data_IF_821059423690
#
_entry.id   IF_821059423690
#
_cell.length_a   1.000
_cell.length_b   1.000
_cell.length_c   1.000
_cell.angle_alpha   90.00
_cell.angle_beta   90.00
_cell.angle_gamma   90.00
#
_symmetry.space_group_name_H-M   'P 1'
#
loop_
_entity.id
_entity.type
_entity.pdbx_description
1 polymer ?
#
# COMPACT_ATOMS: atom_id res chain seq x y z
N UNK A 1 7.38 14.95 1.71
CA UNK A 1 8.11 15.32 2.85
C UNK A 1 7.42 14.63 3.69
N UNK A 2 8.43 14.19 4.59
CA UNK A 2 7.60 13.18 5.84
C UNK A 2 7.30 14.58 6.84
N UNK A 3 6.23 14.24 7.96
CA UNK A 3 5.71 15.15 8.43
C UNK A 3 5.28 14.30 9.46
N UNK A 4 4.89 14.59 10.95
CA UNK A 4 4.41 14.17 11.83
C UNK A 4 3.14 15.66 12.82
N UNK A 5 2.45 15.40 13.14
CA UNK A 5 1.47 15.71 14.64
C UNK A 5 1.75 15.65 15.63
N UNK A 6 2.35 17.23 16.07
CA UNK A 6 2.65 17.17 17.99
C UNK A 6 1.42 17.96 18.43
N UNK A 7 1.53 17.27 19.86
CA UNK A 7 0.37 17.69 20.83
C UNK A 7 1.37 18.13 21.78
N UNK A 8 0.81 18.82 22.59
CA UNK A 8 1.53 18.91 24.61
C UNK A 8 1.53 17.58 24.83
N UNK A 9 0.95 16.39 25.08
CA UNK A 9 1.42 15.03 25.74
C UNK A 9 1.41 13.69 24.74
N UNK A 10 0.95 14.61 23.46
CA UNK A 10 1.07 13.10 22.35
C UNK A 10 1.58 13.83 21.04
N UNK A 11 2.08 12.59 20.57
CA UNK A 11 2.38 12.34 19.04
C UNK A 11 1.61 11.61 17.79
N UNK A 12 1.72 11.81 16.69
CA UNK A 12 1.13 10.93 15.28
C UNK A 12 2.41 11.49 14.09
N UNK A 13 3.02 9.74 13.82
CA UNK A 13 3.62 9.83 12.49
C UNK A 13 5.56 10.04 13.12
N UNK A 14 5.97 10.31 12.36
CA UNK A 14 8.04 10.42 12.35
C UNK A 14 8.71 11.25 11.53
N UNK A 15 9.51 12.04 11.75
CA UNK A 15 10.49 12.42 10.62
C UNK A 15 12.13 11.72 10.46
N UNK A 16 11.91 10.45 10.67
CA UNK A 16 12.89 9.48 10.94
C UNK A 16 13.66 9.23 11.92
N UNK A 17 12.89 9.78 13.19
CA UNK A 17 13.47 8.75 14.65
C UNK A 17 14.77 9.74 15.21
N UNK A 18 15.14 9.07 16.48
CA UNK A 18 16.44 9.16 17.12
C UNK A 18 16.43 10.95 17.56
N UNK A 19 16.89 11.45 18.02
CA UNK A 19 17.88 12.93 18.46
C UNK A 19 16.99 14.00 17.57
N UNK A 20 17.26 14.00 16.33
CA UNK A 20 16.24 14.90 15.75
C UNK A 20 15.04 14.98 15.88
N UNK A 21 14.48 13.98 15.99
CA UNK A 21 12.39 14.23 16.80
C UNK A 21 12.80 14.50 17.60
N UNK A 22 13.03 14.05 18.73
CA UNK A 22 13.46 14.68 20.28
C UNK A 22 13.49 15.90 20.11
N UNK A 23 14.63 16.89 19.32
CA UNK A 23 15.12 18.30 19.67
C UNK A 23 13.76 18.64 18.70
N UNK A 24 13.04 18.32 17.56
CA UNK A 24 12.09 18.74 16.79
C UNK A 24 10.30 18.55 17.82
N UNK A 25 10.38 17.59 18.54
CA UNK A 25 9.15 17.66 19.28
C UNK A 25 9.51 18.62 20.61
N UNK A 26 10.67 19.36 21.32
CA UNK A 26 10.67 20.34 22.34
C UNK A 26 10.66 21.37 21.74
N UNK A 27 10.81 21.53 20.10
CA UNK A 27 11.05 23.08 20.19
C UNK A 27 9.19 23.27 19.62
N UNK A 28 8.33 22.10 18.77
CA UNK A 28 7.26 22.23 18.37
C UNK A 28 6.37 22.72 19.87
N UNK A 29 6.77 21.87 20.90
CA UNK A 29 6.02 22.17 22.26
C UNK A 29 6.24 23.74 23.07
N UNK A 30 7.57 23.82 23.06
CA UNK A 30 7.58 25.26 23.15
C UNK A 30 7.49 26.53 22.30
N UNK A 31 7.46 26.30 21.02
CA UNK A 31 6.41 27.32 20.20
C UNK A 31 5.05 27.21 20.32
N UNK A 32 3.98 26.24 21.25
CA UNK A 32 3.27 25.98 21.79
C UNK A 32 3.22 26.85 22.57
N UNK A 33 3.65 26.48 23.73
CA UNK A 33 3.46 27.08 25.17
C UNK A 33 3.97 28.70 25.21
N UNK A 34 4.84 29.61 23.71
CA UNK A 34 5.04 30.71 23.47
C UNK A 34 4.12 31.63 22.70
N UNK A 35 2.83 30.49 22.16
CA UNK A 35 1.81 31.02 21.48
C UNK A 35 1.97 31.85 20.46
N UNK A 36 3.54 31.47 19.79
CA UNK A 36 3.99 31.62 18.27
C UNK A 36 3.46 30.68 17.56
N UNK A 37 2.99 31.08 15.97
CA UNK A 37 1.89 30.72 15.26
C UNK A 37 3.28 29.59 14.41
N UNK A 38 4.21 30.11 14.32
CA UNK A 38 5.45 29.07 13.73
C UNK A 38 6.63 28.99 14.00
N UNK A 39 7.66 28.22 13.56
CA UNK A 39 9.16 28.42 13.52
C UNK A 39 9.65 27.68 12.81
N UNK A 40 11.11 27.88 12.54
CA UNK A 40 12.11 26.83 11.58
C UNK A 40 13.14 26.57 12.68
N UNK A 41 14.03 25.29 12.44
CA UNK A 41 14.93 24.59 12.52
C UNK A 41 15.88 24.17 11.28
N UNK A 42 16.67 24.63 11.17
CA UNK A 42 18.45 24.14 10.71
C UNK A 42 19.12 23.14 10.80
N UNK A 43 19.17 21.93 11.44
CA UNK A 43 19.57 21.04 12.43
C UNK A 43 20.65 20.49 11.25
N UNK A 44 21.88 20.40 11.61
CA UNK A 44 23.19 19.83 11.20
C UNK A 44 22.89 18.07 11.17
N UNK A 45 23.18 17.29 10.62
CA UNK A 45 23.18 15.87 10.87
C UNK A 45 24.50 15.07 10.90
N UNK A 46 25.15 15.44 12.36
CA UNK A 46 26.43 15.46 12.55
C UNK A 46 26.59 14.35 13.94
N UNK A 47 27.84 14.08 14.46
CA UNK A 47 28.12 12.95 15.34
C UNK A 47 27.11 13.91 16.91
N UNK A 48 27.41 15.08 16.92
CA UNK A 48 26.75 16.02 17.87
C UNK A 48 25.65 15.73 18.17
N UNK A 49 25.01 14.92 17.48
CA UNK A 49 22.93 13.80 17.13
C UNK A 49 23.34 12.92 17.41
N UNK A 50 24.30 12.28 17.38
CA UNK A 50 24.51 10.57 17.23
C UNK A 50 24.13 10.19 15.70
N UNK A 51 24.08 10.84 15.13
CA UNK A 51 24.06 10.79 13.52
C UNK A 51 25.86 10.93 12.22
N UNK A 52 25.87 9.38 11.73
CA UNK A 52 27.11 9.32 10.99
C UNK A 52 26.87 9.91 9.61
N UNK A 53 25.24 10.52 8.78
CA UNK A 53 24.90 10.27 7.87
C UNK A 53 25.48 11.75 7.17
N UNK A 54 25.50 12.77 7.98
CA UNK A 54 26.63 14.19 7.27
C UNK A 54 24.78 15.42 6.97
N UNK A 55 25.10 16.24 6.16
CA UNK A 55 24.22 17.17 5.65
C UNK A 55 23.14 17.67 6.50
N UNK A 56 22.42 18.60 6.32
CA UNK A 56 21.59 19.56 7.12
C UNK A 56 20.15 19.22 6.31
N UNK A 57 19.40 19.18 8.16
CA UNK A 57 17.65 19.50 7.73
C UNK A 57 17.21 20.52 8.10
N UNK A 58 16.53 21.25 6.97
CA UNK A 58 15.22 22.01 7.29
C UNK A 58 14.23 21.86 7.78
N UNK A 59 13.67 22.05 9.34
CA UNK A 59 12.10 21.54 9.91
C UNK A 59 11.51 22.91 10.12
N UNK A 60 9.98 22.99 9.21
CA UNK A 60 9.22 24.09 9.62
C UNK A 60 7.83 23.23 10.33
N UNK A 61 8.14 24.04 11.27
CA UNK A 61 7.02 24.14 12.59
C UNK A 61 5.78 24.87 12.44
N UNK A 62 4.57 24.76 12.26
CA UNK A 62 3.69 25.34 12.11
C UNK A 62 2.52 25.06 13.02
N UNK A 63 1.68 25.80 13.60
CA UNK A 63 0.86 25.44 14.84
C UNK A 63 -0.74 24.72 13.60
N UNK A 64 -1.37 24.06 13.75
CA UNK A 64 -2.35 23.47 13.25
C UNK A 64 -3.63 24.56 13.54
N UNK A 65 -3.98 25.66 12.53
CA UNK A 65 -5.45 25.87 12.70
C UNK A 65 -6.40 25.17 12.30
N UNK A 66 -7.80 25.89 12.25
CA UNK A 66 -8.75 24.99 11.09
C UNK A 66 -8.66 25.10 9.73
N UNK A 67 -7.78 26.32 9.39
CA UNK A 67 -7.46 25.92 7.85
C UNK A 67 -6.32 24.99 7.41
N UNK A 68 -5.70 24.80 8.21
CA UNK A 68 -4.35 24.04 7.54
C UNK A 68 -4.72 22.64 8.19
N UNK A 69 -5.59 22.21 9.21
CA UNK A 69 -6.21 20.89 9.43
C UNK A 69 -7.16 20.82 8.16
N UNK A 70 -8.20 21.60 7.96
CA UNK A 70 -8.71 21.04 6.56
C UNK A 70 -8.23 20.37 5.35
N UNK A 71 -6.53 21.46 5.13
CA UNK A 71 -5.85 21.06 3.80
C UNK A 71 -5.28 19.71 4.59
N UNK A 72 -5.00 19.31 5.32
CA UNK A 72 -4.41 18.03 5.69
C UNK A 72 -5.04 16.72 5.84
N UNK A 73 -6.18 17.41 6.13
CA UNK A 73 -7.93 15.81 6.01
C UNK A 73 -7.37 15.94 4.01
N UNK A 74 -7.65 16.86 3.53
CA UNK A 74 -8.03 16.57 2.09
C UNK A 74 -6.78 16.00 1.66
N UNK A 75 -5.79 16.40 1.87
CA UNK A 75 -4.30 15.77 1.43
C UNK A 75 -4.32 14.08 1.80
N UNK A 76 -4.89 13.95 2.70
CA UNK A 76 -5.23 12.41 3.36
C UNK A 76 -5.79 11.98 2.53
N UNK A 77 -7.41 12.10 2.22
CA UNK A 77 -8.19 11.77 1.70
C UNK A 77 -7.81 11.40 0.19
N UNK A 78 -7.27 12.52 -0.13
CA UNK A 78 -6.28 12.29 -2.03
C UNK A 78 -5.57 11.23 -2.22
N UNK A 79 -4.50 11.34 -0.55
CA UNK A 79 -3.69 10.28 -1.18
C UNK A 79 -4.00 8.79 -0.53
N UNK A 80 -5.02 8.59 0.17
CA UNK A 80 -5.77 7.33 0.50
C UNK A 80 -6.43 7.03 -0.66
N UNK A 81 -7.42 7.57 -1.71
CA UNK A 81 -7.96 7.37 -2.82
C UNK A 81 -7.05 7.40 -3.91
N UNK A 82 -5.49 7.51 -3.74
CA UNK A 82 -4.89 7.34 -5.15
C UNK A 82 -3.95 6.26 -4.63
N UNK A 83 -3.87 5.61 -3.75
CA UNK A 83 -3.69 4.40 -3.33
C UNK A 83 -3.77 2.98 -4.13
N UNK A 84 -2.53 2.45 -4.41
CA UNK A 84 -3.06 1.00 -5.33
C UNK A 84 -4.14 0.15 -4.92
N UNK A 85 -5.14 -0.61 -5.69
CA UNK A 85 -6.16 -1.18 -4.93
C UNK A 85 -5.12 -3.00 -5.29
N UNK A 86 -5.59 -3.64 -4.31
CA UNK A 86 -4.97 -5.17 -4.54
C UNK A 86 -6.53 -5.75 -4.24
N UNK A 87 -7.50 -6.73 -4.48
CA UNK A 87 -8.01 -7.75 -4.51
C UNK A 87 -8.13 -9.10 -4.41
N UNK A 88 -8.05 -9.74 -3.16
CA UNK A 88 -7.54 -10.77 -2.80
C UNK A 88 -8.98 -11.53 -2.63
N UNK A 89 -8.80 -12.12 -3.67
CA UNK A 89 -10.08 -13.52 -3.93
C UNK A 89 -9.55 -14.75 -3.85
N UNK A 90 -10.51 -15.07 -2.36
CA UNK A 90 -10.41 -16.03 -0.91
C UNK A 90 -9.85 -15.42 0.23
N UNK A 91 -10.78 -15.83 1.50
CA UNK A 91 -10.47 -15.60 2.24
C UNK A 91 -9.75 -16.90 3.59
N UNK A 92 -9.68 -17.74 2.74
CA UNK A 92 -8.68 -18.88 3.60
C UNK A 92 -7.69 -18.64 4.06
N UNK A 93 -6.84 -19.80 4.82
CA UNK A 93 -5.72 -19.17 5.47
C UNK A 93 -4.32 -18.31 4.58
N UNK A 94 -4.22 -18.83 3.49
CA UNK A 94 -3.26 -18.24 2.93
C UNK A 94 -3.75 -16.36 2.17
N UNK A 95 -5.64 -16.32 2.41
CA UNK A 95 -6.16 -14.85 1.91
C UNK A 95 -5.96 -14.06 3.14
N UNK A 96 -6.03 -14.53 4.45
CA UNK A 96 -5.85 -14.18 5.35
C UNK A 96 -4.40 -13.42 5.65
N UNK A 97 -3.75 -14.25 5.79
CA UNK A 97 -2.62 -13.86 6.11
C UNK A 97 -1.71 -13.11 5.41
N UNK A 98 -2.81 -13.19 3.66
CA UNK A 98 -1.89 -12.17 2.86
C UNK A 98 -2.51 -10.61 3.22
N UNK A 99 -3.70 -10.42 3.39
CA UNK A 99 -4.81 -9.64 3.70
C UNK A 99 -3.87 -9.02 4.81
N UNK A 100 -3.42 -9.72 6.07
CA UNK A 100 -2.71 -8.88 6.82
C UNK A 100 -0.98 -8.40 6.73
N UNK A 101 -0.43 -9.27 5.85
CA UNK A 101 1.03 -8.86 5.17
C UNK A 101 0.75 -7.37 4.89
N UNK A 102 -0.46 -7.33 3.68
CA UNK A 102 -0.61 -5.92 3.09
C UNK A 102 -1.66 -4.65 3.69
N UNK A 103 -1.72 -4.97 4.72
CA UNK A 103 -3.11 -4.08 5.39
C UNK A 103 -2.28 -2.57 6.05
N UNK A 104 -0.49 -3.32 6.71
CA UNK A 104 0.27 -1.79 6.81
C UNK A 104 1.03 -1.18 6.01
N UNK A 105 0.83 -1.84 4.87
CA UNK A 105 0.94 -0.91 3.86
C UNK A 105 0.29 0.24 2.76
N UNK A 106 0.53 1.20 1.92
CA UNK A 106 0.21 2.21 1.26
C UNK A 106 -0.86 1.57 0.35
N UNK A 107 -1.69 0.75 0.41
CA UNK A 107 -2.44 -0.01 -0.16
C UNK A 107 -3.98 0.28 0.12
N UNK A 108 -4.95 0.03 -0.96
CA UNK A 108 -6.37 -0.49 -0.49
C UNK A 108 -6.14 -1.55 -0.95
N UNK A 109 -6.64 -2.25 0.35
CA UNK A 109 -6.52 -4.14 0.08
C UNK A 109 -8.19 -4.29 0.13
N UNK A 110 -8.76 -4.73 -0.57
CA UNK A 110 -10.35 -5.71 -0.04
C UNK A 110 -10.11 -7.50 -0.55
N UNK A 111 -10.46 -7.92 0.53
CA UNK A 111 -10.72 -9.28 0.12
C UNK A 111 -12.52 -10.23 -0.06
N UNK A 112 -12.04 -10.51 -1.12
CA UNK A 112 -13.92 -11.57 -1.72
C UNK A 112 -13.75 -12.49 -1.34
N UNK A 113 -14.60 -13.12 -1.17
CA UNK A 113 -15.41 -14.47 -0.69
C UNK A 113 -16.18 -14.83 -1.20
N UNK A 114 -16.75 -16.02 -1.29
CA UNK A 114 -18.16 -16.66 -2.16
C UNK A 114 -18.88 -16.95 -0.38
N UNK A 115 -18.34 -16.99 0.79
CA UNK A 115 -18.59 -17.01 1.69
C UNK A 115 -18.33 -16.55 2.87
N UNK A 116 -19.15 -15.58 3.17
CA UNK A 116 -19.20 -14.41 4.07
C UNK A 116 -18.76 -14.80 5.80
N UNK A 117 -18.82 -15.92 6.20
CA UNK A 117 -17.99 -15.76 7.22
C UNK A 117 -16.75 -16.37 7.46
N UNK A 118 -16.11 -16.75 6.09
CA UNK A 118 -14.61 -16.69 5.86
C UNK A 118 -13.76 -14.83 6.47
N UNK A 119 -14.58 -14.11 6.06
CA UNK A 119 -14.16 -13.09 6.26
C UNK A 119 -14.33 -11.96 7.56
N UNK A 120 -14.59 -13.03 8.31
CA UNK A 120 -14.38 -12.70 9.84
C UNK A 120 -12.76 -12.50 10.17
N UNK A 121 -12.64 -11.36 11.04
CA UNK A 121 -11.09 -11.93 11.89
C UNK A 121 -10.19 -10.68 10.82
N UNK A 122 -10.77 -10.01 9.40
CA UNK A 122 -9.62 -9.62 8.67
C UNK A 122 -9.43 -8.25 9.39
N UNK A 123 -8.27 -7.47 8.97
CA UNK A 123 -7.85 -6.22 9.90
C UNK A 123 -8.57 -5.07 9.49
N UNK A 124 -8.65 -4.29 10.28
CA UNK A 124 -9.66 -2.94 10.29
C UNK A 124 -10.01 -2.09 8.86
N UNK A 125 -8.54 -2.17 8.39
CA UNK A 125 -8.45 -1.01 7.49
C UNK A 125 -8.25 -2.04 5.50
N UNK A 126 -8.70 -3.58 6.02
CA UNK A 126 -8.91 -4.22 4.55
C UNK A 126 -10.82 -4.26 4.83
N UNK A 127 -11.07 -4.42 3.36
CA UNK A 127 -12.31 -3.67 2.91
C UNK A 127 -13.11 -5.59 2.89
N UNK A 128 -14.20 -5.95 3.24
CA UNK A 128 -14.18 -7.05 3.09
C UNK A 128 -15.44 -7.22 2.19
N UNK A 129 -15.64 -8.26 1.40
CA UNK A 129 -16.82 -8.47 0.21
C UNK A 129 -17.10 -9.79 0.17
N UNK A 130 -18.60 -9.96 0.99
CA UNK A 130 -18.76 -11.61 0.39
C UNK A 130 -20.16 -11.04 -1.07
N UNK A 131 -19.79 -12.19 -1.96
CA UNK A 131 -20.35 -12.39 -3.42
C UNK A 131 -20.27 -13.53 -3.75
N UNK A 132 -21.72 -13.74 -4.60
CA UNK A 132 -21.62 -15.05 -5.54
C UNK A 132 -21.00 -14.92 -6.78
N UNK A 133 -20.29 -13.79 -6.91
CA UNK A 133 -19.88 -13.54 -8.03
C UNK A 133 -18.51 -12.84 -8.09
N UNK A 134 -17.54 -13.80 -7.78
CA UNK A 134 -15.92 -12.83 -7.38
C UNK A 134 -15.69 -12.48 -9.02
N UNK A 135 -16.05 -13.23 -10.08
CA UNK A 135 -15.56 -12.62 -11.31
C UNK A 135 -15.97 -11.10 -11.82
N UNK A 136 -17.10 -11.23 -11.37
CA UNK A 136 -17.68 -9.77 -11.57
C UNK A 136 -17.29 -8.38 -10.78
N UNK A 137 -16.48 -8.72 -9.75
CA UNK A 137 -15.50 -7.95 -8.95
C UNK A 137 -14.76 -7.31 -9.75
N UNK A 138 -13.70 -8.62 -10.36
CA UNK A 138 -12.77 -8.10 -11.67
C UNK A 138 -13.35 -7.13 -12.67
N UNK A 139 -14.33 -7.47 -13.25
CA UNK A 139 -14.66 -6.60 -14.27
C UNK A 139 -15.10 -5.28 -13.70
N UNK A 140 -15.53 -4.94 -12.64
CA UNK A 140 -15.98 -3.68 -12.37
C UNK A 140 -14.83 -3.13 -11.88
N UNK A 141 -13.63 -3.28 -11.47
CA UNK A 141 -12.68 -3.10 -10.25
C UNK A 141 -12.14 -1.90 -11.11
N UNK A 142 -11.54 -0.89 -10.36
CA UNK A 142 -11.01 0.71 -10.83
C UNK A 142 -9.84 0.25 -12.03
N UNK A 143 -9.14 1.32 -12.76
CA UNK A 143 -7.75 0.73 -13.13
C UNK A 143 -6.80 0.79 -12.80
N UNK A 144 -5.88 0.34 -12.77
CA UNK A 144 -4.46 -0.36 -12.40
C UNK A 144 -5.06 -1.28 -10.95
N UNK A 145 -6.12 -1.52 -10.67
CA UNK A 145 -6.30 -2.88 -10.20
C UNK A 145 -5.14 -3.94 -10.11
N UNK A 146 -4.78 -4.56 -8.88
CA UNK A 146 -4.08 -5.80 -8.88
C UNK A 146 -4.61 -7.20 -8.13
N UNK A 147 -4.71 -8.18 -8.96
CA UNK A 147 -5.75 -9.23 -8.61
C UNK A 147 -4.38 -10.32 -8.10
N UNK A 148 -5.13 -10.93 -6.77
CA UNK A 148 -4.50 -12.47 -6.24
C UNK A 148 -5.58 -13.41 -5.87
N UNK A 149 -5.55 -14.67 -6.70
CA UNK A 149 -6.35 -15.64 -6.53
C UNK A 149 -6.16 -16.86 -5.26
N UNK A 150 -6.69 -16.81 -4.54
CA UNK A 150 -6.51 -17.61 -3.69
C UNK A 150 -7.45 -18.88 -3.28
N UNK A 151 -8.70 -18.93 -4.02
CA UNK A 151 -10.01 -19.66 -3.56
C UNK A 151 -9.32 -21.08 -3.55
N UNK A 152 -10.36 -21.34 -2.69
CA UNK A 152 -10.62 -23.13 -2.51
C UNK A 152 -11.00 -24.12 -3.73
N UNK A 153 -11.53 -23.29 -4.68
CA UNK A 153 -12.49 -24.12 -5.52
C UNK A 153 -11.25 -23.79 -7.12
N UNK A 154 -10.57 -24.24 -7.78
CA UNK A 154 -10.32 -24.72 -8.89
C UNK A 154 -10.86 -23.95 -10.33
N UNK A 155 -12.10 -24.00 -10.20
CA UNK A 155 -12.92 -23.93 -11.21
C UNK A 155 -13.16 -21.96 -11.45
N UNK A 156 -13.68 -21.89 -9.86
CA UNK A 156 -13.48 -20.02 -9.61
C UNK A 156 -12.17 -19.31 -9.98
N UNK A 157 -11.47 -20.19 -9.47
CA UNK A 157 -9.92 -19.49 -9.55
C UNK A 157 -9.57 -19.28 -11.67
N UNK A 158 -10.09 -20.00 -12.04
CA UNK A 158 -9.99 -20.15 -13.42
C UNK A 158 -11.08 -19.17 -13.96
N UNK A 159 -11.82 -18.95 -13.29
CA UNK A 159 -12.95 -18.01 -13.88
C UNK A 159 -12.51 -16.37 -13.55
N UNK A 160 -12.11 -16.16 -12.04
CA UNK A 160 -11.50 -14.99 -11.86
C UNK A 160 -10.03 -14.59 -12.55
N UNK A 161 -9.28 -15.19 -13.04
CA UNK A 161 -7.95 -15.32 -13.95
C UNK A 161 -7.97 -15.19 -14.61
N UNK A 162 -9.21 -15.77 -15.60
CA UNK A 162 -9.31 -15.48 -17.08
C UNK A 162 -9.89 -13.44 -17.11
N UNK A 163 -10.91 -13.41 -16.38
CA UNK A 163 -11.35 -11.35 -16.17
C UNK A 163 -10.02 -10.88 -16.48
N UNK A 164 -9.19 -11.43 -14.96
CA UNK A 164 -8.09 -10.39 -14.73
C UNK A 164 -6.88 -10.67 -15.72
N UNK A 165 -6.87 -11.50 -16.30
CA UNK A 165 -5.86 -11.47 -17.54
C UNK A 165 -6.36 -10.64 -18.71
N UNK A 166 -7.62 -10.19 -19.06
CA UNK A 166 -8.33 -9.68 -20.06
C UNK A 166 -8.09 -8.23 -19.76
N UNK A 167 -7.70 -7.91 -18.40
CA UNK A 167 -7.47 -6.26 -18.30
C UNK A 167 -6.33 -6.51 -18.61
N UNK A 168 -5.48 -5.42 -19.38
CA UNK A 168 -4.38 -5.10 -19.94
C UNK A 168 -3.73 -3.95 -18.90
N UNK A 169 -4.38 -3.28 -17.60
CA UNK A 169 -3.98 -2.45 -17.06
C UNK A 169 -3.79 -2.90 -15.83
N UNK A 170 -3.90 -4.37 -15.49
CA UNK A 170 -3.88 -4.92 -14.14
C UNK A 170 -2.15 -5.00 -14.27
N UNK A 171 -1.49 -4.09 -12.58
CA UNK A 171 -0.28 -4.88 -12.86
C UNK A 171 0.40 -5.65 -12.19
N UNK A 172 -0.59 -6.67 -11.84
CA UNK A 172 -0.27 -7.76 -11.26
C UNK A 172 -1.34 -9.07 -11.14
N UNK A 173 -0.97 -10.08 -11.67
CA UNK A 173 -2.43 -11.14 -11.73
C UNK A 173 -1.71 -12.26 -10.97
N UNK A 174 -1.79 -12.58 -10.05
CA UNK A 174 -1.52 -14.03 -9.36
C UNK A 174 -2.23 -14.77 -8.82
N UNK A 175 -1.93 -16.33 -8.66
CA UNK A 175 -2.62 -17.68 -8.44
C UNK A 175 -1.86 -18.63 -7.79
N UNK A 176 -2.34 -18.80 -6.34
CA UNK A 176 -1.75 -20.06 -5.65
C UNK A 176 -1.89 -21.17 -6.40
N UNK A 177 -1.26 -21.84 -6.92
CA UNK A 177 -1.41 -23.09 -7.44
C UNK A 177 0.20 -23.82 -7.50
N UNK A 178 0.23 -24.98 -8.55
CA UNK A 178 1.66 -25.98 -8.73
C UNK A 178 1.76 -25.59 -9.63
N UNK A 179 2.92 -26.18 -10.93
CA UNK A 179 3.15 -26.34 -12.08
C UNK A 179 2.55 -26.66 -12.77
N UNK A 180 1.38 -28.14 -11.82
CA UNK A 180 0.32 -28.48 -12.85
C UNK A 180 -0.78 -28.03 -13.17
N UNK A 181 -1.10 -27.34 -11.93
CA UNK A 181 -2.43 -25.83 -12.19
C UNK A 181 -2.28 -24.63 -13.23
N UNK A 182 -0.09 -24.51 -13.18
CA UNK A 182 -0.54 -23.82 -14.41
C UNK A 182 -0.83 -23.88 -15.80
N UNK A 183 -0.01 -25.52 -16.04
CA UNK A 183 -0.18 -26.25 -16.83
C UNK A 183 -1.91 -25.89 -17.54
N UNK A 184 -3.01 -26.88 -16.73
CA UNK A 184 -4.53 -27.33 -16.73
C UNK A 184 -4.98 -25.54 -16.64
N UNK A 185 -4.47 -24.44 -16.32
CA UNK A 185 -5.07 -23.55 -16.52
C UNK A 185 -4.62 -22.58 -18.09
N UNK A 186 -3.52 -22.46 -18.29
CA UNK A 186 -2.70 -22.30 -19.88
C UNK A 186 -3.78 -22.85 -20.73
N UNK A 187 -3.60 -24.26 -21.09
CA UNK A 187 -4.06 -24.92 -21.70
C UNK A 187 -5.94 -24.69 -22.21
N UNK A 188 -6.68 -24.64 -20.37
CA UNK A 188 -8.28 -23.78 -20.59
C UNK A 188 -8.19 -22.63 -21.39
N UNK A 189 -7.17 -21.84 -20.44
CA UNK A 189 -7.73 -20.25 -20.97
C UNK A 189 -7.16 -20.26 -22.02
N UNK A 190 -6.50 -20.69 -23.40
CA UNK A 190 -5.86 -20.51 -24.30
C UNK A 190 -7.69 -21.11 -25.17
N UNK A 191 -8.05 -22.03 -24.71
CA UNK A 191 -8.81 -22.89 -25.48
C UNK A 191 -10.14 -21.99 -25.20
N UNK A 192 -10.38 -21.09 -24.36
CA UNK A 192 -11.30 -20.55 -24.33
C UNK A 192 -11.05 -19.05 -25.49
N UNK A 193 -9.86 -18.57 -26.01
CA UNK A 193 -9.77 -17.81 -26.60
C UNK A 193 -8.91 -16.96 -25.91
N UNK A 194 -8.65 -17.12 -25.13
CA UNK A 194 -7.55 -16.27 -24.27
C UNK A 194 -6.09 -15.88 -24.88
N UNK A 195 -5.91 -14.84 -24.69
CA UNK A 195 -4.39 -14.14 -25.25
C UNK A 195 -2.84 -14.94 -25.09
N UNK A 196 -2.21 -15.49 -25.26
CA UNK A 196 -0.90 -15.85 -25.01
C UNK A 196 -0.05 -14.88 -24.49
N UNK A 197 0.04 -13.56 -25.00
CA UNK A 197 0.97 -12.54 -23.91
C UNK A 197 0.10 -12.41 -22.86
N UNK A 198 -0.96 -12.38 -22.60
CA UNK A 198 -1.90 -12.09 -21.65
C UNK A 198 -1.32 -13.26 -20.30
N UNK A 199 -1.95 -14.60 -21.14
CA UNK A 199 -0.87 -15.59 -19.95
C UNK A 199 0.37 -15.40 -19.66
N UNK A 200 1.29 -14.80 -20.60
CA UNK A 200 2.94 -14.47 -19.77
C UNK A 200 2.54 -13.62 -18.85
N UNK A 201 1.82 -12.97 -18.50
CA UNK A 201 1.57 -12.22 -16.96
C UNK A 201 1.08 -13.04 -15.68
N UNK A 202 0.83 -14.04 -15.69
CA UNK A 202 0.15 -14.83 -14.92
C UNK A 202 1.38 -14.93 -14.05
N UNK A 203 1.23 -14.62 -12.97
CA UNK A 203 2.56 -15.46 -11.65
C UNK A 203 1.51 -16.05 -11.12
N UNK A 204 2.28 -17.68 -11.16
CA UNK A 204 1.90 -18.55 -10.86
C UNK A 204 3.08 -19.90 -10.92
N UNK A 205 3.28 -20.08 -9.13
CA UNK A 205 2.60 -19.71 -7.95
C UNK A 205 3.07 -18.26 -7.85
N UNK A 206 2.36 -17.92 -7.03
CA UNK A 206 2.81 -16.36 -5.92
C UNK A 206 3.71 -17.05 -5.33
N UNK A 207 4.87 -15.32 -5.39
CA UNK A 207 6.01 -15.97 -4.34
C UNK A 207 7.44 -16.68 -5.12
N UNK A 208 6.75 -17.28 -6.35
CA UNK A 208 7.46 -18.19 -7.08
C UNK A 208 9.07 -17.99 -7.42
N UNK A 209 9.06 -16.97 -7.16
CA UNK A 209 10.92 -16.25 -7.20
C UNK A 209 11.66 -16.86 -6.03
N UNK A 210 11.10 -16.86 -5.08
CA UNK A 210 11.67 -17.52 -3.64
C UNK A 210 11.65 -18.75 -3.73
N UNK A 211 10.86 -19.60 -4.04
CA UNK A 211 10.27 -20.85 -4.46
C UNK A 211 11.03 -21.62 -5.41
N UNK A 212 11.16 -20.96 -6.44
CA UNK A 212 12.34 -21.24 -7.72
C UNK A 212 13.70 -21.39 -7.33
N UNK A 213 14.21 -20.28 -6.18
CA UNK A 213 15.31 -20.50 -5.38
C UNK A 213 15.98 -21.48 -4.35
N UNK A 214 14.98 -22.41 -4.00
CA UNK A 214 14.71 -23.35 -3.02
C UNK A 214 14.02 -23.44 -1.53
N UNK A 215 13.12 -22.13 -1.74
CA UNK A 215 12.59 -21.98 -0.11
C UNK A 215 11.31 -22.85 -0.05
N UNK A 216 11.36 -24.35 0.18
CA UNK A 216 9.92 -24.81 0.28
C UNK A 216 8.95 -24.96 1.62
N UNK A 217 9.04 -23.95 1.88
CA UNK A 217 8.29 -23.58 3.37
C UNK A 217 6.74 -23.18 2.75
N UNK A 218 5.46 -24.00 2.86
CA UNK A 218 4.51 -23.43 2.04
C UNK A 218 3.44 -22.97 3.39
N UNK A 219 3.79 -22.60 4.65
CA UNK A 219 3.28 -21.84 5.61
C UNK A 219 2.52 -20.61 4.58
N UNK A 220 1.09 -20.28 5.19
CA UNK A 220 0.33 -19.55 4.88
C UNK A 220 0.78 -17.84 4.99
N UNK A 221 1.84 -17.64 6.34
CA UNK A 221 2.80 -16.85 6.45
C UNK A 221 3.81 -16.24 5.40
N UNK A 222 4.56 -17.29 5.24
CA UNK A 222 5.52 -17.38 4.21
C UNK A 222 5.44 -16.97 2.44
N UNK A 223 4.14 -17.88 2.24
CA UNK A 223 3.68 -17.44 1.40
C UNK A 223 3.05 -16.04 0.98
N UNK A 224 2.15 -15.60 1.98
CA UNK A 224 2.08 -13.96 2.05
C UNK A 224 3.09 -12.98 2.08
N UNK A 225 3.89 -13.12 3.09
CA UNK A 225 5.23 -12.40 2.74
C UNK A 225 5.98 -12.43 1.19
N UNK A 226 5.98 -13.71 0.81
CA UNK A 226 6.56 -13.30 -0.68
C UNK A 226 5.95 -12.94 -1.96
N UNK A 227 4.48 -13.04 -1.72
CA UNK A 227 3.38 -12.25 -2.58
C UNK A 227 3.89 -11.02 -1.83
N UNK A 228 3.23 -10.31 -0.96
CA UNK A 228 3.37 -9.07 -0.34
C UNK A 228 4.67 -8.56 -0.90
N UNK A 229 6.18 -8.89 -1.15
CA UNK A 229 7.07 -8.16 -1.93
C UNK A 229 7.09 -8.54 -3.26
N UNK A 230 6.27 -9.09 -3.55
CA UNK A 230 6.14 -9.56 -5.59
C UNK A 230 5.29 -8.38 -5.92
N UNK A 231 4.11 -8.33 -4.78
CA UNK A 231 3.32 -7.64 -5.76
C UNK A 231 3.68 -5.95 -5.75
N UNK A 232 4.19 -5.57 -4.64
CA UNK A 232 5.03 -4.29 -4.03
C UNK A 232 6.12 -4.03 -5.68
N UNK A 233 6.58 -4.98 -5.51
CA UNK A 233 7.44 -4.93 -6.90
C UNK A 233 6.84 -4.72 -8.25
N UNK A 234 5.58 -5.23 -8.63
CA UNK A 234 5.34 -5.15 -9.61
C UNK A 234 4.23 -4.25 -10.09
N UNK A 235 4.07 -3.50 -8.61
CA UNK A 235 2.88 -2.20 -8.57
C UNK A 235 3.92 -1.54 -9.02
N UNK A 236 5.07 -1.51 -8.27
CA UNK A 236 5.97 -0.26 -8.54
C UNK A 236 6.18 0.62 -7.43
N UNK A 237 6.45 2.11 -6.62
CA UNK A 237 6.56 2.17 -5.58
C UNK A 237 5.19 3.15 -5.03
N UNK A 238 4.73 2.63 -4.45
CA UNK A 238 3.11 3.17 -4.64
C UNK A 238 3.68 4.85 -3.84
N UNK A 239 4.37 5.43 -3.49
CA UNK A 239 4.73 6.65 -3.17
C UNK A 239 5.09 7.39 -4.05
N UNK A 240 6.03 6.67 -5.37
CA UNK A 240 5.99 7.84 -6.20
C UNK A 240 5.32 9.01 -7.25
N UNK A 241 3.81 8.67 -6.92
CA UNK A 241 2.98 9.76 -7.55
C UNK A 241 1.96 10.50 -6.33
N UNK A 242 2.97 10.60 -5.36
CA UNK A 242 2.44 11.39 -3.95
C UNK A 242 3.00 12.62 -3.79
N UNK A 243 1.93 13.72 -4.69
CA UNK A 243 2.86 15.17 -4.43
C UNK A 243 3.30 15.50 -2.88
N UNK A 244 4.72 15.36 -2.57
CA UNK A 244 5.45 15.78 -1.56
C UNK A 244 4.60 16.83 -0.67
N UNK A 245 4.06 17.19 0.67
CA UNK A 245 3.72 17.81 1.09
C UNK A 245 4.10 18.99 1.21
N UNK A 246 5.18 19.15 1.65
CA UNK A 246 6.29 20.06 1.33
C UNK A 246 5.95 21.47 0.44
N UNK A 247 4.90 20.93 -0.85
CA UNK A 247 5.18 21.44 -1.98
C UNK A 247 3.21 22.82 -1.61
N UNK A 248 2.54 21.45 -1.23
CA UNK A 248 1.28 22.16 -0.42
C UNK A 248 1.62 22.95 0.51
N UNK A 249 2.23 23.31 0.96
CA UNK A 249 2.74 24.62 2.24
C UNK A 249 3.39 25.47 1.57
N UNK A 250 4.48 25.24 0.87
CA UNK A 250 5.34 26.29 -0.21
C UNK A 250 4.89 27.22 -0.84
N UNK A 251 3.18 26.99 -1.72
CA UNK A 251 2.41 27.85 -1.91
C UNK A 251 1.66 28.65 -1.24
N UNK A 252 2.12 29.15 -0.14
CA UNK A 252 1.28 30.17 0.06
C UNK A 252 2.25 31.21 0.76
N UNK A 253 3.65 31.13 0.06
CA UNK A 253 4.75 32.58 0.41
C UNK A 253 4.86 32.92 -1.00
N UNK A 254 4.66 32.65 -1.96
CA UNK A 254 4.91 33.34 -2.98
C UNK A 254 3.36 34.11 -3.77
N UNK A 255 2.72 34.40 -2.96
CA UNK A 255 1.63 35.29 -3.47
C UNK A 255 1.31 36.68 -2.26
N UNK A 256 2.40 36.80 -2.03
CA UNK A 256 2.55 38.21 -0.74
C UNK A 256 3.39 39.62 -1.68
N UNK A 257 4.41 39.18 -2.60
CA UNK A 257 5.13 39.81 -3.41
C UNK A 257 4.82 40.00 -4.38
N UNK A 258 3.78 40.87 -4.90
CA UNK A 258 3.72 41.12 -6.80
C UNK A 258 2.51 42.23 -6.10
N UNK A 259 2.34 43.82 -6.15
CA UNK A 259 1.93 44.42 -5.98
C UNK A 259 2.50 46.06 -5.38
#
# INVERSE_FOLDING_TARGET
GTFMLIAPDDMLGTIGGGALEYMVIDRARQVMREGAEDARMDIPLGPEIGQCCGGRVDVALRVVDPVLGRRLQRALAAEMAARPRVFIFGAGHVGQALAAALAPLPLRVQVVDTRPEELDGLPINVEARATALPEAVVRNAPEGSSYVIVTHDHALDFLIALEALRRRDAPYVGMVGSKNKRAKFGSWYLGEGGDPAALARLVLPIGGTAFAAGLGDKRPEVIAALAAAEILVQIGHPGSQITPMHDIVATTADAAHGG
#
